data_IF_884062148754
#
_entry.id   IF_884062148754
#
_cell.length_a   1.000
_cell.length_b   1.000
_cell.length_c   1.000
_cell.angle_alpha   90.00
_cell.angle_beta   90.00
_cell.angle_gamma   90.00
#
_symmetry.space_group_name_H-M   'P 1'
#
loop_
_entity.id
_entity.type
_entity.pdbx_description
1 polymer ?
#
# COMPACT_ATOMS: atom_id res chain seq x y z
N UNK A 1 5.60 3.53 -13.78
CA UNK A 1 4.71 4.94 -14.24
C UNK A 1 3.90 4.71 -12.71
N UNK A 2 2.50 6.07 -13.39
CA UNK A 2 1.81 5.90 -12.29
C UNK A 2 0.40 5.01 -12.47
N UNK A 3 0.73 4.23 -13.57
CA UNK A 3 -0.59 3.28 -13.64
C UNK A 3 -0.14 1.90 -12.48
N UNK A 4 1.37 1.77 -12.27
CA UNK A 4 2.07 0.67 -11.54
C UNK A 4 1.25 1.24 -10.27
N UNK A 5 2.03 2.42 -9.94
CA UNK A 5 1.88 3.34 -8.39
C UNK A 5 0.38 2.51 -8.24
N UNK A 6 -0.53 3.45 -8.85
CA UNK A 6 -1.83 3.11 -8.31
C UNK A 6 -2.77 1.85 -8.54
N UNK A 7 -1.87 0.83 -9.00
CA UNK A 7 -2.45 -0.58 -8.76
C UNK A 7 -2.14 -1.34 -7.95
N UNK A 8 -0.76 -0.70 -7.46
CA UNK A 8 -0.09 -1.64 -5.73
C UNK A 8 -0.96 -1.01 -4.90
N UNK A 9 -1.37 0.45 -4.85
CA UNK A 9 -2.36 0.92 -3.97
C UNK A 9 -3.26 0.12 -3.74
N UNK A 10 -3.88 0.36 -4.59
CA UNK A 10 -5.51 -0.34 -5.29
C UNK A 10 -5.51 -1.84 -4.21
N UNK A 11 -4.55 -2.53 -4.80
CA UNK A 11 -4.47 -3.64 -4.39
C UNK A 11 -4.01 -4.07 -2.84
N UNK A 12 -3.40 -2.96 -2.44
CA UNK A 12 -3.15 -2.54 -0.78
C UNK A 12 -4.47 -2.47 0.08
N UNK A 13 -5.21 -1.66 -0.62
CA UNK A 13 -6.78 -1.56 0.05
C UNK A 13 -7.89 -2.49 -0.35
N UNK A 14 -7.95 -2.85 -1.50
CA UNK A 14 -8.62 -4.04 -1.55
C UNK A 14 -8.38 -5.41 -0.68
N UNK A 15 -7.23 -5.39 -0.25
CA UNK A 15 -6.35 -7.02 0.49
C UNK A 15 -7.30 -6.19 2.35
N UNK A 16 -7.16 -5.22 2.70
CA UNK A 16 -6.87 -4.30 3.91
C UNK A 16 -9.05 -4.60 3.65
N UNK A 17 -9.88 -4.71 2.57
CA UNK A 17 -11.19 -4.53 2.90
C UNK A 17 -11.20 -5.83 3.52
N UNK A 18 -10.93 -6.69 2.64
CA UNK A 18 -11.02 -8.03 2.41
C UNK A 18 -10.69 -8.74 3.99
N UNK A 19 -10.36 -8.09 5.01
CA UNK A 19 -9.93 -8.49 6.51
C UNK A 19 -8.38 -9.24 6.23
N UNK A 20 -8.00 -9.04 5.23
CA UNK A 20 -6.30 -9.45 5.19
C UNK A 20 -5.40 -9.12 5.36
N UNK A 21 -5.19 -8.49 6.96
CA UNK A 21 -4.41 -7.66 7.33
C UNK A 21 -2.83 -7.97 7.45
N UNK A 22 -2.64 -8.85 7.44
CA UNK A 22 -1.05 -9.65 6.86
C UNK A 22 -0.88 -8.80 5.59
N UNK A 23 -1.71 -9.56 4.63
CA UNK A 23 -1.39 -9.41 2.98
C UNK A 23 -1.80 -7.84 2.83
N UNK A 24 -2.39 -7.08 3.30
CA UNK A 24 -2.86 -5.53 3.48
C UNK A 24 -1.10 -5.50 3.18
N UNK A 25 -0.89 -5.60 4.87
CA UNK A 25 0.60 -4.65 5.13
C UNK A 25 1.60 -5.53 4.33
N UNK A 26 2.04 -6.06 4.01
CA UNK A 26 3.39 -6.57 3.09
C UNK A 26 2.34 -5.86 1.95
N UNK A 27 1.50 -5.71 1.03
CA UNK A 27 1.79 -4.95 -0.11
C UNK A 27 1.68 -3.53 0.30
N UNK A 28 1.54 -2.55 1.52
CA UNK A 28 1.83 -1.55 1.75
C UNK A 28 3.41 -1.39 1.59
N UNK A 29 3.71 -2.50 2.53
CA UNK A 29 5.30 -2.30 2.81
C UNK A 29 5.82 -2.31 1.41
N UNK A 30 5.42 -3.15 0.32
CA UNK A 30 6.34 -3.34 -0.93
C UNK A 30 5.87 -1.80 -1.55
N UNK A 31 4.82 -1.21 -1.65
CA UNK A 31 4.78 0.19 -2.05
C UNK A 31 5.38 1.14 -1.86
N UNK A 32 5.80 0.97 -0.47
CA UNK A 32 6.99 2.10 0.52
C UNK A 32 8.19 1.91 -0.17
N UNK A 33 8.55 0.45 -0.40
CA UNK A 33 9.70 0.22 -1.03
C UNK A 33 9.92 0.56 -2.52
N UNK A 34 9.05 0.56 -3.71
CA UNK A 34 9.26 0.69 -4.57
C UNK A 34 9.04 2.31 -4.82
N UNK A 35 8.25 3.07 -4.00
CA UNK A 35 7.49 4.27 -4.00
C UNK A 35 8.10 5.22 -2.99
N UNK A 36 8.97 5.22 -2.80
CA UNK A 36 9.11 5.92 -1.44
C UNK A 36 8.38 7.53 -0.95
N UNK A 37 8.83 8.26 -1.81
CA UNK A 37 8.47 9.55 -2.53
C UNK A 37 6.77 9.57 -2.86
N UNK A 38 6.29 8.18 -2.91
CA UNK A 38 4.92 8.43 -3.83
C UNK A 38 3.62 8.98 -3.37
N UNK A 39 2.57 9.53 -3.57
CA UNK A 39 1.24 10.45 -3.15
C UNK A 39 0.95 9.67 -2.40
N UNK A 40 0.74 8.20 -1.79
CA UNK A 40 -0.03 7.50 -1.08
C UNK A 40 1.00 6.78 0.70
N UNK A 41 2.02 7.29 0.39
CA UNK A 41 3.37 7.19 0.92
C UNK A 41 2.68 7.46 2.59
N UNK A 42 1.91 8.26 2.91
CA UNK A 42 0.77 8.73 3.99
C UNK A 42 -0.06 7.62 4.54
N UNK A 43 -0.86 7.52 3.42
CA UNK A 43 -1.56 6.25 3.59
C UNK A 43 -0.63 5.12 3.87
N UNK A 44 -0.24 4.42 3.04
CA UNK A 44 0.84 3.46 3.45
C UNK A 44 1.25 3.24 4.65
N UNK A 45 1.84 4.28 5.78
CA UNK A 45 2.09 4.25 6.86
C UNK A 45 1.45 4.15 7.55
N UNK A 46 0.11 5.00 7.25
CA UNK A 46 -0.45 4.56 8.61
C UNK A 46 -1.43 3.34 8.54
N UNK A 47 -1.57 2.57 7.68
CA UNK A 47 -1.65 1.28 7.34
C UNK A 47 -1.31 0.30 8.05
N UNK A 48 0.28 0.59 8.11
CA UNK A 48 1.39 -0.21 9.10
C UNK A 48 1.45 0.15 10.18
N UNK A 49 0.97 1.07 11.11
CA UNK A 49 0.60 1.56 12.04
C UNK A 49 1.73 2.58 12.85
N UNK A 50 2.43 3.31 11.50
CA UNK A 50 3.30 4.25 12.26
C UNK A 50 2.81 5.63 12.26
#
# INVERSE_FOLDING_TARGET
GPRSEQARIVRARCLDVELRPRQAMNEFRKYLEEYPAGQHVAEARRALGE
#
